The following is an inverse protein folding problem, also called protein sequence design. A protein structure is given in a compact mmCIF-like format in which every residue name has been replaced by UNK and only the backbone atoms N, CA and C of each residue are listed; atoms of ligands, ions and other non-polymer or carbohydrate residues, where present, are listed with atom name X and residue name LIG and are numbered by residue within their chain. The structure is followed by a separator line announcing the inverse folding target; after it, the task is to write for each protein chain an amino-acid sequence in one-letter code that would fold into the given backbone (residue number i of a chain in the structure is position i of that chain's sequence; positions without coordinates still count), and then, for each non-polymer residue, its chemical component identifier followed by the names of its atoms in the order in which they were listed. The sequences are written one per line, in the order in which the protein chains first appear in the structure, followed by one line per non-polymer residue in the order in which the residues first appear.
data_IF_654938307064
#
_entry.id   IF_654938307064
#
_cell.length_a   1.000
_cell.length_b   1.000
_cell.length_c   1.000
_cell.angle_alpha   90.00
_cell.angle_beta   90.00
_cell.angle_gamma   90.00
#
_symmetry.space_group_name_H-M   'P 1'
#
loop_
_entity.id
_entity.type
_entity.pdbx_description
1 polymer ?
#
# COMPACT_ATOMS: atom_id res chain seq x y z
N UNK A 1 -18.85 7.41 -1.43
CA UNK A 1 -17.55 6.70 -0.44
C UNK A 1 -16.95 5.69 -0.23
N UNK A 2 -16.37 5.61 -0.66
CA UNK A 2 -14.89 4.09 -0.28
C UNK A 2 -13.44 4.53 0.41
N UNK A 3 -13.38 3.34 0.98
CA UNK A 3 -11.96 3.03 1.62
C UNK A 3 -10.55 2.88 1.01
N UNK A 4 -9.73 3.57 1.06
CA UNK A 4 -8.59 3.43 0.20
C UNK A 4 -6.93 2.92 0.82
N UNK A 5 -6.97 1.99 0.65
CA UNK A 5 -5.99 1.45 1.31
C UNK A 5 -4.38 1.48 0.62
N UNK A 6 -3.34 1.88 1.51
CA UNK A 6 -2.05 2.18 0.86
C UNK A 6 -1.36 0.76 1.61
N UNK A 7 -0.05 -0.06 0.79
CA UNK A 7 0.90 -0.90 1.88
C UNK A 7 1.49 -0.11 2.39
N UNK A 8 2.14 0.79 2.50
CA UNK A 8 2.98 1.43 3.18
C UNK A 8 2.53 2.13 4.34
N UNK A 9 1.36 2.67 4.18
CA UNK A 9 0.59 2.93 5.63
C UNK A 9 0.32 1.63 6.67
N UNK A 10 -0.37 0.89 5.88
CA UNK A 10 -0.86 -0.49 6.85
C UNK A 10 0.36 -1.32 7.13
N UNK A 11 1.86 -1.28 6.63
CA UNK A 11 3.21 -1.82 7.16
C UNK A 11 2.87 -1.14 8.48
N UNK A 12 2.44 -0.08 8.75
CA UNK A 12 2.97 1.16 10.16
C UNK A 12 1.93 0.51 11.24
N UNK A 13 0.74 0.88 10.79
CA UNK A 13 -0.38 0.80 11.55
C UNK A 13 -1.54 -0.70 12.01
N UNK A 14 -1.15 -1.35 10.63
CA UNK A 14 -2.18 -3.02 10.63
C UNK A 14 -1.07 -4.01 11.24
N UNK A 15 -1.83 -5.01 12.01
CA UNK A 15 -1.38 -6.28 12.57
C UNK A 15 -0.98 -7.35 11.31
N UNK A 16 -1.63 -7.28 10.73
CA UNK A 16 -1.66 -7.89 9.30
C UNK A 16 -2.08 -7.29 7.95
N UNK A 17 -1.49 -7.53 6.64
CA UNK A 17 -2.37 -7.41 5.78
C UNK A 17 -3.32 -7.80 5.45
N UNK A 18 -3.62 -9.23 6.05
CA UNK A 18 -4.69 -9.89 6.10
C UNK A 18 -5.76 -9.14 6.55
N UNK A 19 -6.02 -8.83 7.91
CA UNK A 19 -6.87 -8.25 9.20
C UNK A 19 -7.18 -6.84 8.49
N UNK A 20 -6.28 -6.16 7.74
CA UNK A 20 -6.46 -4.54 7.39
C UNK A 20 -7.64 -4.75 6.02
N UNK A 21 -7.44 -5.53 4.86
CA UNK A 21 -8.05 -6.12 3.76
C UNK A 21 -9.57 -6.45 3.71
N UNK A 22 -9.55 -7.44 5.02
CA UNK A 22 -10.78 -8.19 5.18
C UNK A 22 -11.93 -7.07 6.12
N UNK A 23 -11.38 -6.39 6.59
CA UNK A 23 -12.00 -5.10 7.32
C UNK A 23 -12.53 -4.05 6.54
N UNK A 24 -11.74 -3.67 5.60
CA UNK A 24 -12.11 -3.05 4.76
C UNK A 24 -13.08 -3.30 3.44
N UNK A 25 -13.13 -5.10 2.73
CA UNK A 25 -13.70 -5.20 1.95
C UNK A 25 -14.93 -4.65 1.48
N UNK A 26 -15.83 -4.71 2.23
CA UNK A 26 -17.27 -4.13 1.76
C UNK A 26 -17.56 -2.40 1.40
N UNK A 27 -16.27 -1.98 1.68
CA UNK A 27 -16.07 -0.13 1.23
C UNK A 27 -14.79 -0.13 0.68
N UNK A 28 -13.87 -1.15 0.54
CA UNK A 28 -12.19 -0.68 -0.31
C UNK A 28 -13.20 -0.74 -1.72
N UNK A 29 -12.41 0.92 -2.24
CA UNK A 29 -12.89 0.97 -3.24
C UNK A 29 -11.35 1.53 -4.31
N UNK A 30 -10.26 1.76 -3.77
CA UNK A 30 -8.71 1.67 -4.28
C UNK A 30 -7.49 1.07 -3.41
N UNK A 31 -6.59 0.96 -3.84
CA UNK A 31 -5.55 -0.06 -3.55
C UNK A 31 -3.94 0.89 -4.26
N UNK A 32 -3.25 1.71 -3.29
CA UNK A 32 -1.93 2.22 -3.29
C UNK A 32 -1.18 0.72 -2.78
N UNK A 33 0.12 0.68 -3.66
CA UNK A 33 1.24 -0.36 -3.45
C UNK A 33 2.44 0.78 -3.64
N UNK A 34 3.18 -0.19 -2.54
CA UNK A 34 4.53 0.61 -2.74
C UNK A 34 5.16 -0.20 -1.54
N UNK A 35 6.52 -0.31 -1.74
CA UNK A 35 7.39 -1.12 -0.27
C UNK A 35 7.51 -0.47 1.33
N UNK A 36 7.86 -0.85 1.81
CA UNK A 36 7.79 -0.22 3.21
C UNK A 36 8.66 1.07 3.48
N UNK A 37 9.37 1.66 2.68
CA UNK A 37 10.02 2.10 2.13
C UNK A 37 9.76 3.50 1.15
N UNK A 38 8.68 3.27 0.59
CA UNK A 38 7.97 3.92 -0.53
C UNK A 38 8.67 3.53 -2.07
N UNK A 39 9.74 2.40 -2.09
CA UNK A 39 10.63 2.30 -2.66
C UNK A 39 9.70 0.96 -3.65
N UNK A 40 10.54 0.52 -4.44
CA UNK A 40 9.72 -0.34 -5.80
C UNK A 40 9.26 -1.71 -5.29
N UNK A 41 7.91 -2.45 -5.11
CA UNK A 41 7.59 -3.38 -4.67
C UNK A 41 8.05 -4.82 -5.07
N UNK A 42 8.28 -5.14 -4.23
CA UNK A 42 8.99 -6.85 -4.05
C UNK A 42 10.94 -6.65 -3.84
N UNK A 43 11.07 -5.39 -3.42
CA UNK A 43 12.69 -5.61 -3.04
C UNK A 43 12.66 -5.05 -1.74
N UNK A 44 11.87 -4.66 -1.17
CA UNK A 44 12.05 -4.12 -0.10
C UNK A 44 11.41 -5.25 1.29
N UNK A 45 10.80 -4.97 2.98
CA UNK A 45 10.54 -5.91 3.64
C UNK A 45 9.17 -5.94 3.72
N UNK A 46 8.15 -5.49 2.67
CA UNK A 46 7.13 -6.21 2.64
C UNK A 46 6.67 -7.49 2.71
N UNK A 47 5.93 -8.10 3.49
CA UNK A 47 5.46 -9.94 2.88
C UNK A 47 4.47 -9.54 1.86
N UNK A 48 4.71 -9.02 -0.05
CA UNK A 48 4.20 -9.05 -0.56
C UNK A 48 3.45 -10.35 -1.06
N UNK A 49 3.21 -11.28 -0.57
CA UNK A 49 2.59 -12.78 -0.84
C UNK A 49 1.21 -12.67 -0.04
N UNK A 50 1.93 -11.95 1.18
CA UNK A 50 0.42 -12.39 2.26
C UNK A 50 -0.19 -10.83 1.75
N UNK A 51 0.09 -9.80 1.23
CA UNK A 51 -0.73 -8.71 0.66
C UNK A 51 -1.42 -9.00 -0.75
N UNK A 52 -0.82 -9.43 -1.56
CA UNK A 52 -1.72 -10.47 -2.82
C UNK A 52 -2.69 -11.05 -2.51
N UNK A 53 -2.18 -12.22 -1.29
CA UNK A 53 -3.07 -12.86 -1.00
C UNK A 53 -4.04 -12.57 -0.61
N UNK A 54 -4.22 -11.81 0.55
CA UNK A 54 -5.07 -10.54 0.99
C UNK A 54 -5.77 -10.04 0.43
N UNK A 55 -5.63 -9.39 -0.19
CA UNK A 55 -6.62 -8.62 -1.63
C UNK A 55 -7.36 -9.84 -2.19
N UNK A 56 -6.74 -10.58 -2.81
CA UNK A 56 -7.42 -12.05 -3.73
C UNK A 56 -8.49 -12.47 -2.86
N UNK A 57 -8.54 -12.86 -1.76
CA UNK A 57 -9.21 -13.61 -0.51
C UNK A 57 -10.41 -12.74 -0.51
N UNK A 58 -9.97 -11.30 -0.56
CA UNK A 58 -11.63 -10.58 0.00
C UNK A 58 -12.23 -10.23 -1.42
N UNK A 59 -11.04 -10.84 -2.74
CA UNK A 59 -12.41 -10.95 -4.11
C UNK A 59 -12.34 -9.69 -4.39
N UNK A 60 -11.30 -8.66 -4.44
CA UNK A 60 -11.23 -7.13 -5.17
C UNK A 60 -10.77 -7.02 -6.41
N UNK A 61 -11.67 -6.64 -6.82
CA UNK A 61 -11.48 -6.29 -8.50
C UNK A 61 -11.39 -5.17 -8.92
N UNK A 62 -10.83 -3.55 -7.97
CA UNK A 62 -10.74 -2.36 -8.14
C UNK A 62 -9.44 -2.43 -8.58
N UNK A 63 -9.36 -0.67 -9.42
CA UNK A 63 -7.78 -0.36 -9.16
C UNK A 63 -6.57 -0.69 -7.87
N UNK A 64 -5.41 -1.27 -8.81
CA UNK A 64 -4.21 -1.03 -7.71
C UNK A 64 -3.62 -0.29 -8.82
N UNK A 65 -2.76 0.82 -7.80
CA UNK A 65 -1.65 2.16 -8.34
C UNK A 65 -0.44 1.91 -7.91
N UNK A 66 0.31 1.90 -8.51
CA UNK A 66 1.72 2.01 -7.86
C UNK A 66 1.58 3.69 -7.19
N UNK A 67 1.97 3.57 -5.94
CA UNK A 67 2.84 5.47 -5.33
C UNK A 67 4.05 5.14 -4.59
N UNK A 68 5.25 4.81 -5.86
CA UNK A 68 6.84 4.68 -5.16
C UNK A 68 7.14 6.11 -5.25
N UNK A 69 7.94 6.19 -4.13
CA UNK A 69 8.90 7.57 -4.33
C UNK A 69 10.26 7.34 -4.61
N UNK A 70 10.54 6.34 -5.92
CA UNK A 70 12.17 6.46 -6.28
C UNK A 70 13.07 7.54 -6.61
N UNK A 71 12.15 8.46 -7.37
CA UNK A 71 12.75 9.67 -7.65
C UNK A 71 11.54 11.01 -7.57
N UNK A 72 11.80 11.39 -6.36
CA UNK A 72 11.02 12.56 -6.03
C UNK A 72 11.08 14.07 -6.61
N UNK A 73 10.35 14.55 -7.02
CA UNK A 73 10.87 16.14 -7.14
C UNK A 73 11.03 16.56 -5.65
N UNK A 74 12.20 17.50 -5.87
CA UNK A 74 12.58 18.91 -4.65
C UNK A 74 11.25 19.20 -3.73
N UNK A 75 10.70 19.69 -4.88
CA UNK A 75 9.35 20.74 -4.59
C UNK A 75 8.30 20.16 -3.77
N UNK A 76 7.91 18.73 -3.60
CA UNK A 76 7.23 17.53 -2.84
C UNK A 76 8.17 16.83 -2.12
N UNK A 77 9.52 17.46 -2.00
CA UNK A 77 10.36 16.01 -1.32
C UNK A 77 9.72 15.89 0.66
N UNK A 78 9.73 17.36 0.56
CA UNK A 78 9.77 17.71 1.78
C UNK A 78 8.55 17.09 2.17
N UNK A 79 7.36 17.32 1.98
CA UNK A 79 5.89 16.68 2.41
C UNK A 79 5.94 15.54 2.62
N UNK A 80 6.68 14.56 1.52
CA UNK A 80 6.88 13.38 1.69
C UNK A 80 8.01 12.75 2.69
N UNK A 81 8.19 13.72 3.17
CA UNK A 81 9.72 13.00 4.36
C UNK A 81 10.59 12.30 3.53
N UNK A 82 10.98 12.58 2.31
CA UNK A 82 12.61 12.09 1.39
C UNK A 82 13.45 12.44 1.82
N UNK A 83 14.42 12.00 2.50
CA UNK A 83 15.66 12.90 2.63
C UNK A 83 17.28 12.48 2.04
N UNK A 84 16.47 11.06 1.24
CA UNK A 84 17.61 10.16 0.47
C UNK A 84 17.06 9.38 -0.81
#
# INVERSE_FOLDING_TARGET
IFIHLDTYHMHIEEESFASGFEAAAPYLGYVHVSEANRGVPGRGMLNWAACMKAIADIGYQGAITLESMNHVDVDIAGGLAVWR
#
